data_IF_006434845504
#
_entry.id   IF_006434845504
#
_cell.length_a   1.000
_cell.length_b   1.000
_cell.length_c   1.000
_cell.angle_alpha   90.00
_cell.angle_beta   90.00
_cell.angle_gamma   90.00
#
_symmetry.space_group_name_H-M   'P 1'
#
loop_
_entity.id
_entity.type
_entity.pdbx_description
1 polymer ?
#
# COMPACT_ATOMS: atom_id res chain seq x y z
N UNK A 1 17.32 22.22 -13.60
CA UNK A 1 15.65 22.29 -13.99
C UNK A 1 15.52 20.65 -13.16
N UNK A 2 16.26 19.55 -13.27
CA UNK A 2 16.19 18.37 -13.05
C UNK A 2 16.55 17.88 -11.21
N UNK A 3 17.42 19.42 -10.78
CA UNK A 3 17.68 19.25 -8.97
C UNK A 3 16.02 19.35 -8.38
N UNK A 4 15.65 20.28 -9.25
CA UNK A 4 14.52 20.42 -8.16
C UNK A 4 13.50 19.45 -7.73
N UNK A 5 13.44 18.36 -8.91
CA UNK A 5 12.70 17.30 -8.93
C UNK A 5 13.33 16.49 -8.41
N UNK A 6 14.59 16.18 -7.97
CA UNK A 6 15.35 15.27 -6.98
C UNK A 6 15.28 16.01 -5.51
N UNK A 7 14.94 16.96 -5.46
CA UNK A 7 15.15 17.61 -3.89
C UNK A 7 13.38 17.21 -3.67
N UNK A 8 12.27 17.31 -4.29
CA UNK A 8 11.24 17.20 -3.75
C UNK A 8 10.63 15.82 -4.43
N UNK A 9 11.87 15.00 -4.26
CA UNK A 9 11.11 13.39 -4.54
C UNK A 9 10.38 12.61 -3.96
N UNK A 10 10.09 12.94 -2.63
CA UNK A 10 9.64 11.80 -1.42
C UNK A 10 8.09 12.84 -2.10
N UNK A 11 7.70 13.74 -1.73
CA UNK A 11 6.34 14.53 -2.04
C UNK A 11 5.72 14.09 -3.43
N UNK A 12 6.79 14.00 -4.65
CA UNK A 12 6.42 13.34 -5.91
C UNK A 12 5.63 12.18 -6.07
N UNK A 13 6.39 11.15 -4.61
CA UNK A 13 5.86 9.85 -4.58
C UNK A 13 4.95 9.83 -3.93
N UNK A 14 4.45 10.59 -2.79
CA UNK A 14 3.29 10.15 -1.81
C UNK A 14 2.30 11.22 -2.99
N UNK A 15 2.39 11.93 -3.60
CA UNK A 15 1.31 12.68 -4.37
C UNK A 15 0.54 11.17 -5.58
N UNK A 16 1.48 11.04 -6.02
CA UNK A 16 1.19 9.65 -6.82
C UNK A 16 0.65 8.50 -6.44
N UNK A 17 0.87 7.87 -5.46
CA UNK A 17 0.54 7.08 -4.57
C UNK A 17 -0.71 7.41 -4.74
N UNK A 18 -1.00 9.17 -3.66
CA UNK A 18 -2.31 8.98 -3.37
C UNK A 18 -3.40 9.28 -4.58
N UNK A 19 -3.05 9.99 -5.49
CA UNK A 19 -3.57 10.00 -6.81
C UNK A 19 -4.14 9.01 -7.48
N UNK A 20 -3.39 7.55 -7.30
CA UNK A 20 -3.73 6.08 -8.03
C UNK A 20 -4.85 6.21 -6.58
N UNK A 21 -4.48 6.15 -5.26
CA UNK A 21 -5.70 5.68 -4.32
C UNK A 21 -7.20 6.29 -4.40
N UNK A 22 -6.78 7.73 -4.90
CA UNK A 22 -8.37 8.73 -5.13
C UNK A 22 -8.74 8.14 -6.21
N UNK A 23 -7.97 7.30 -7.51
CA UNK A 23 -8.62 7.33 -9.24
C UNK A 23 -9.12 5.88 -8.71
N UNK A 24 -8.84 4.88 -7.77
CA UNK A 24 -9.29 3.56 -7.62
C UNK A 24 -11.11 3.75 -6.87
N UNK A 25 -10.80 4.93 -6.04
CA UNK A 25 -12.45 5.00 -5.12
C UNK A 25 -13.33 5.69 -6.18
N UNK A 26 -12.50 7.41 -7.48
CA UNK A 26 -13.30 7.62 -8.56
C UNK A 26 -14.01 6.72 -9.36
N UNK A 27 -13.28 5.31 -10.05
CA UNK A 27 -14.05 4.01 -10.71
C UNK A 27 -15.25 3.75 -9.88
N UNK A 28 -15.22 3.14 -8.17
CA UNK A 28 -16.50 3.32 -8.06
C UNK A 28 -17.73 3.88 -7.71
N UNK A 29 -17.33 5.31 -7.36
CA UNK A 29 -17.88 6.48 -7.69
C UNK A 29 -18.94 6.24 -9.06
N UNK A 30 -17.96 6.23 -10.11
CA UNK A 30 -18.94 6.09 -11.54
C UNK A 30 -19.79 5.17 -11.85
N UNK A 31 -19.75 4.22 -10.99
CA UNK A 31 -20.31 2.68 -11.10
C UNK A 31 -21.61 3.27 -9.87
N UNK A 32 -21.60 3.94 -9.00
CA UNK A 32 -22.82 4.44 -8.21
C UNK A 32 -22.69 4.01 -7.07
N UNK A 33 -21.86 3.48 -6.67
CA UNK A 33 -21.73 2.56 -5.36
C UNK A 33 -20.61 3.93 -4.56
N UNK A 34 -20.76 4.47 -3.57
CA UNK A 34 -20.12 5.06 -2.24
C UNK A 34 -19.39 3.41 -1.72
N UNK A 35 -18.12 3.60 -1.56
CA UNK A 35 -17.05 2.44 -0.63
C UNK A 35 -15.91 2.91 -0.30
N UNK A 36 -15.52 2.60 0.70
CA UNK A 36 -14.24 3.06 1.12
C UNK A 36 -13.71 2.04 1.62
N UNK A 37 -13.57 1.11 1.10
CA UNK A 37 -13.21 -0.86 1.32
C UNK A 37 -11.61 -0.49 0.35
N UNK A 38 -11.31 0.53 -0.42
CA UNK A 38 -10.11 0.29 -0.80
C UNK A 38 -9.37 1.24 -0.11
N UNK A 39 -9.54 1.76 0.85
CA UNK A 39 -8.14 3.14 1.79
C UNK A 39 -8.33 1.49 2.84
N UNK A 40 -8.99 0.77 3.25
CA UNK A 40 -8.83 -0.33 3.88
C UNK A 40 -7.98 -1.30 3.66
N UNK A 41 -7.64 -1.60 2.30
CA UNK A 41 -6.82 -3.06 1.37
C UNK A 41 -5.38 -2.08 1.52
N UNK A 42 -5.55 -1.08 1.06
CA UNK A 42 -4.11 -0.04 0.44
C UNK A 42 -3.32 -0.15 2.09
N UNK A 43 -4.22 0.00 3.23
CA UNK A 43 -3.77 -0.11 4.47
C UNK A 43 -2.82 -1.50 4.68
N UNK A 44 -3.83 -2.81 4.78
CA UNK A 44 -3.07 -3.69 4.47
C UNK A 44 -1.98 -3.95 3.85
N UNK A 45 -2.52 -4.05 2.32
CA UNK A 45 -1.56 -4.32 1.74
C UNK A 45 0.18 -3.66 1.71
N UNK A 46 0.20 -2.64 2.43
CA UNK A 46 0.96 -1.31 2.62
C UNK A 46 1.45 -2.29 3.53
N UNK A 47 1.11 -2.54 4.91
CA UNK A 47 1.90 -2.62 5.94
C UNK A 47 2.47 -4.05 5.37
N UNK A 48 1.82 -5.14 4.92
CA UNK A 48 2.20 -6.40 4.23
C UNK A 48 3.65 -6.20 3.87
N UNK A 49 4.25 -5.17 2.45
CA UNK A 49 4.91 -4.76 2.08
C UNK A 49 6.14 -3.99 2.62
N UNK A 50 5.71 -3.65 3.62
CA UNK A 50 6.42 -2.97 4.61
C UNK A 50 7.43 -3.99 5.29
N UNK A 51 6.42 -4.78 6.01
CA UNK A 51 7.13 -6.26 6.46
C UNK A 51 8.19 -7.53 5.99
N UNK A 52 7.56 -7.34 4.64
CA UNK A 52 8.40 -8.20 3.82
C UNK A 52 9.44 -7.27 3.10
N UNK A 53 9.65 -6.19 2.75
CA UNK A 53 10.86 -5.51 2.43
C UNK A 53 11.62 -5.89 3.79
N UNK A 54 11.20 -5.80 4.89
CA UNK A 54 12.53 -5.37 6.29
C UNK A 54 12.95 -7.00 5.95
N UNK A 55 11.92 -7.83 5.87
CA UNK A 55 12.41 -9.20 5.81
C UNK A 55 13.14 -9.63 4.71
N UNK A 56 13.60 -8.66 3.70
CA UNK A 56 14.71 -8.52 2.36
C UNK A 56 14.55 -9.32 1.44
N UNK A 57 12.81 -9.54 1.24
CA UNK A 57 12.68 -10.53 0.28
C UNK A 57 12.30 -9.47 -0.79
N UNK A 58 12.51 -9.92 -2.04
CA UNK A 58 12.85 -9.55 -3.48
C UNK A 58 11.71 -8.79 -3.95
N UNK A 59 11.97 -6.99 -4.23
CA UNK A 59 10.59 -6.37 -4.69
C UNK A 59 9.80 -7.38 -5.47
N UNK A 60 10.04 -7.57 -6.82
CA UNK A 60 8.78 -8.37 -7.44
C UNK A 60 7.77 -9.55 -6.92
N UNK A 61 8.54 -10.44 -5.89
CA UNK A 61 8.04 -10.72 -4.58
C UNK A 61 7.08 -10.52 -3.88
N UNK A 62 7.69 -9.08 -3.42
CA UNK A 62 6.58 -8.62 -2.77
C UNK A 62 5.76 -7.62 -3.51
N UNK A 63 5.67 -7.57 -4.78
CA UNK A 63 4.51 -7.02 -5.33
C UNK A 63 3.69 -8.13 -5.47
N UNK A 64 3.88 -9.20 -6.03
CA UNK A 64 2.88 -10.82 -6.15
C UNK A 64 2.58 -11.00 -4.62
N UNK A 65 2.80 -10.83 -3.25
CA UNK A 65 2.27 -11.51 -2.41
C UNK A 65 1.59 -10.14 -1.85
N UNK A 66 1.66 -8.43 -2.24
CA UNK A 66 0.48 -7.71 -1.45
C UNK A 66 -0.53 -7.70 -1.97
N UNK A 67 -0.34 -7.64 -3.84
CA UNK A 67 -1.50 -8.14 -4.58
C UNK A 67 -2.44 -9.45 -3.96
N UNK A 68 -1.45 -10.58 -3.48
CA UNK A 68 -2.37 -11.63 -3.72
C UNK A 68 -2.90 -11.58 -2.23
N UNK A 69 -2.54 -11.15 -1.18
CA UNK A 69 -3.19 -11.21 0.16
C UNK A 69 -4.19 -10.11 0.26
N UNK A 70 -3.88 -9.33 -0.50
CA UNK A 70 -4.86 -7.71 -0.83
C UNK A 70 -6.41 -8.97 -1.68
N UNK A 71 -6.20 -9.61 -2.34
CA UNK A 71 -6.91 -10.47 -2.81
C UNK A 71 -7.91 -11.39 -2.34
N UNK A 72 -7.32 -11.72 -1.43
CA UNK A 72 -7.42 -12.42 -0.67
C UNK A 72 -8.82 -12.30 0.81
N UNK A 73 -8.54 -11.16 1.22
CA UNK A 73 -9.10 -10.67 1.94
C UNK A 73 -10.29 -9.77 1.35
N UNK A 74 -10.20 -9.23 0.05
CA UNK A 74 -11.32 -9.11 -0.82
C UNK A 74 -12.24 -10.17 -0.78
N UNK A 75 -11.72 -11.16 -1.02
CA UNK A 75 -12.80 -12.00 -1.21
C UNK A 75 -12.99 -12.89 -0.20
N UNK A 76 -12.57 -12.44 1.10
CA UNK A 76 -12.99 -12.83 2.53
C UNK A 76 -14.67 -11.94 2.58
N UNK A 77 -14.36 -10.33 1.95
CA UNK A 77 -14.71 -9.63 3.01
C UNK A 77 -16.38 -9.80 1.99
N UNK A 78 -16.04 -9.73 0.38
CA UNK A 78 -16.99 -10.33 -0.69
C UNK A 78 -18.52 -10.81 -0.48
N UNK A 79 -18.19 -11.28 0.37
CA UNK A 79 -19.80 -12.30 0.23
C UNK A 79 -20.67 -11.18 1.79
N UNK A 80 -20.52 -10.64 2.39
CA UNK A 80 -20.68 -9.88 3.54
C UNK A 80 -21.14 -8.71 2.58
N UNK A 81 -20.42 -7.84 1.82
CA UNK A 81 -20.68 -6.68 1.66
C UNK A 81 -21.94 -7.06 0.46
N UNK A 82 -21.65 -7.28 -0.62
CA UNK A 82 -23.08 -7.69 -1.57
C UNK A 82 -24.21 -8.41 -1.06
N UNK A 83 -24.16 -8.44 0.05
CA UNK A 83 -25.75 -8.36 0.81
C UNK A 83 -26.13 -7.11 1.30
N UNK A 84 -25.44 -5.96 1.48
CA UNK A 84 -26.53 -4.45 1.52
C UNK A 84 -26.34 -3.77 0.65
N UNK A 85 -27.60 -2.94 0.54
CA UNK A 85 -27.98 -1.59 -0.09
C UNK A 85 -27.39 -0.57 -0.31
N UNK A 86 -27.14 0.43 -0.78
CA UNK A 86 -26.43 1.30 -1.02
C UNK A 86 -26.07 2.43 -0.16
N UNK A 87 -26.87 2.83 1.18
CA UNK A 87 -26.16 3.43 2.27
C UNK A 87 -25.29 2.68 2.99
N UNK A 88 -26.61 1.09 3.38
CA UNK A 88 -26.14 0.38 4.23
C UNK A 88 -24.48 -0.09 4.11
N UNK A 89 -24.24 -0.15 2.56
CA UNK A 89 -23.13 -0.91 1.95
C UNK A 89 -21.98 0.98 2.77
N UNK A 90 -22.33 1.83 2.53
CA UNK A 90 -21.22 2.36 2.81
C UNK A 90 -21.17 2.47 4.14
N UNK A 91 -21.66 2.73 5.03
CA UNK A 91 -21.53 2.42 6.68
C UNK A 91 -20.89 1.46 6.83
N UNK A 92 -21.18 0.06 6.05
CA UNK A 92 -20.36 -1.29 6.85
C UNK A 92 -18.51 -0.95 5.73
N UNK A 93 -18.45 -0.42 4.97
CA UNK A 93 -17.12 -0.20 4.30
C UNK A 93 -16.39 0.59 5.65
N UNK A 94 -16.57 1.82 5.95
CA UNK A 94 -16.62 2.74 7.00
C UNK A 94 -15.69 2.07 7.91
N UNK A 95 -16.80 1.04 8.85
CA UNK A 95 -16.96 0.92 9.80
C UNK A 95 -15.54 -0.45 9.56
N UNK A 96 -15.32 -1.12 8.62
CA UNK A 96 -14.47 -1.87 8.26
C UNK A 96 -13.34 -1.10 8.35
N UNK A 97 -13.21 0.03 7.41
CA UNK A 97 -11.66 0.67 7.00
C UNK A 97 -11.53 0.99 8.55
N UNK A 98 -12.69 2.08 9.52
CA UNK A 98 -12.41 2.01 10.97
C UNK A 98 -11.40 0.79 11.68
N UNK A 99 -11.82 -0.50 11.16
CA UNK A 99 -11.81 -1.70 12.18
C UNK A 99 -10.30 -2.23 12.04
N UNK A 100 -9.83 -2.27 10.72
CA UNK A 100 -8.37 -2.01 9.79
C UNK A 100 -7.40 -1.22 10.91
N UNK A 101 -8.01 0.44 10.77
CA UNK A 101 -7.26 1.03 11.76
C UNK A 101 -6.95 0.96 13.27
N UNK A 102 -8.06 0.56 13.76
CA UNK A 102 -7.90 0.09 15.21
C UNK A 102 -6.88 -1.02 15.85
N UNK A 103 -7.00 -1.83 14.52
CA UNK A 103 -6.35 -3.01 14.70
C UNK A 103 -4.44 -2.93 14.52
N UNK A 104 -4.63 -1.76 13.51
CA UNK A 104 -3.44 -1.29 13.62
C UNK A 104 -2.65 -0.43 14.39
N UNK A 105 -3.37 0.27 15.22
CA UNK A 105 -3.14 1.05 15.75
C UNK A 105 -2.65 0.07 17.51
N UNK A 106 -3.28 -1.21 17.36
CA UNK A 106 -3.50 -1.72 18.73
C UNK A 106 -2.30 -3.40 18.42
N UNK A 107 -1.95 -3.47 17.04
CA UNK A 107 -0.75 -4.31 17.15
C UNK A 107 0.65 -3.70 17.46
N UNK A 108 1.20 -3.34 18.51
CA UNK A 108 2.48 -2.62 18.45
C UNK A 108 3.69 -3.80 17.57
N UNK A 109 3.49 -5.04 17.48
CA UNK A 109 4.48 -5.82 17.19
C UNK A 109 4.49 -5.90 15.76
N UNK A 110 3.86 -5.80 15.10
CA UNK A 110 3.44 -6.05 13.27
C UNK A 110 3.65 -5.03 12.51
N UNK A 111 2.99 -3.75 13.12
CA UNK A 111 2.66 -2.92 12.55
C UNK A 111 3.10 -1.22 13.29
N UNK A 112 4.12 -1.67 14.39
CA UNK A 112 4.64 -0.81 15.08
C UNK A 112 3.25 0.25 15.82
N UNK A 113 2.55 -0.12 16.04
CA UNK A 113 1.65 0.38 16.84
C UNK A 113 1.47 2.05 16.25
N UNK A 114 1.15 2.89 17.79
CA UNK A 114 0.91 4.12 16.49
C UNK A 114 1.91 5.04 16.35
N UNK A 115 3.15 4.42 16.59
CA UNK A 115 4.69 5.14 15.88
C UNK A 115 4.45 5.12 14.44
N UNK A 116 3.93 3.31 13.64
CA UNK A 116 4.41 2.79 12.73
C UNK A 116 5.53 2.14 12.58
N UNK A 117 5.73 1.40 10.96
CA UNK A 117 6.96 1.14 10.95
C UNK A 117 8.00 1.88 10.16
N UNK A 118 9.21 1.74 11.10
CA UNK A 118 10.55 2.75 10.72
C UNK A 118 11.41 1.93 9.89
N UNK A 119 12.12 2.85 9.23
CA UNK A 119 13.55 2.03 8.58
C UNK A 119 13.42 0.94 6.80
N UNK A 120 12.07 1.01 6.65
CA UNK A 120 11.79 0.61 5.43
C UNK A 120 12.96 0.38 4.15
N UNK A 121 14.09 -0.35 3.86
CA UNK A 121 14.64 -0.52 2.66
C UNK A 121 14.35 0.17 1.29
N UNK A 122 14.45 1.30 1.04
CA UNK A 122 14.16 2.63 -0.02
C UNK A 122 14.66 2.29 -1.26
N UNK A 123 15.58 0.56 -1.28
CA UNK A 123 16.03 0.82 -2.90
C UNK A 123 15.76 -0.69 -3.01
N UNK A 124 15.42 -1.14 -4.34
CA UNK A 124 14.60 -2.43 -5.00
C UNK A 124 15.93 -3.09 -4.90
N UNK A 125 16.03 -4.10 -3.83
CA UNK A 125 17.08 -5.16 -4.55
C UNK A 125 17.56 -5.95 -5.90
N UNK A 126 15.85 -5.98 -6.32
CA UNK A 126 16.38 -6.64 -7.91
C UNK A 126 16.71 -5.33 -8.59
N UNK A 127 16.45 -3.52 -8.81
CA UNK A 127 17.71 -2.84 -9.04
C UNK A 127 18.74 -2.80 -8.83
N UNK A 128 19.30 -3.83 -7.63
CA UNK A 128 20.40 -3.65 -6.87
C UNK A 128 21.55 -4.79 -7.62
N UNK A 129 20.61 -5.86 -7.87
CA UNK A 129 21.17 -6.81 -8.89
C UNK A 129 21.11 -6.30 -10.07
N UNK A 130 20.70 -5.75 -11.52
CA UNK A 130 20.75 -5.44 -12.38
C UNK A 130 21.96 -3.79 -12.44
N UNK A 131 22.11 -3.12 -11.17
CA UNK A 131 23.06 -2.11 -11.03
C UNK A 131 25.03 -2.73 -10.53
N UNK A 132 24.30 -4.08 -9.80
CA UNK A 132 25.37 -4.20 -9.73
C UNK A 132 26.13 -5.09 -10.59
N UNK A 133 25.65 -5.15 -12.23
CA UNK A 133 26.64 -4.99 -12.93
C UNK A 133 26.94 -3.73 -13.75
N UNK A 134 26.34 -2.93 -13.17
CA UNK A 134 26.58 -1.60 -14.40
C UNK A 134 27.33 -0.35 -13.11
N UNK A 135 27.69 -0.85 -12.16
CA UNK A 135 28.52 -0.02 -11.06
C UNK A 135 29.69 -0.62 -10.98
N UNK A 136 30.09 -1.38 -11.50
CA UNK A 136 31.86 -1.73 -11.83
C UNK A 136 32.28 -0.80 -13.10
N UNK A 137 31.48 -0.09 -13.24
CA UNK A 137 32.19 1.09 -14.22
C UNK A 137 32.18 2.52 -13.96
N UNK A 138 31.34 2.63 -12.85
CA UNK A 138 31.54 4.20 -12.15
C UNK A 138 31.28 3.98 -10.78
N UNK A 139 32.28 4.28 -9.92
CA UNK A 139 32.66 4.69 -8.81
C UNK A 139 33.44 5.89 -9.15
N UNK A 140 33.08 7.85 -8.62
CA UNK A 140 33.26 7.66 -7.43
C UNK A 140 32.16 8.60 -6.44
N UNK A 141 32.50 8.12 -5.15
CA UNK A 141 32.79 9.53 -3.62
C UNK A 141 30.86 10.14 -4.01
#
# INVERSE_FOLDING_TARGET
MIEFFTANAPLLRNISVLALLGYSVHIALRAGVFSFATIGFFAISGYLSANLLQAGWAWPLVFVFAVLIGLIVALLISPVLTRLRHLYLAMATLAFTLFIQSVAMSWDTYTGGAQGLFGVPRVCRWVSCSLSSRSLSCSPV
#
